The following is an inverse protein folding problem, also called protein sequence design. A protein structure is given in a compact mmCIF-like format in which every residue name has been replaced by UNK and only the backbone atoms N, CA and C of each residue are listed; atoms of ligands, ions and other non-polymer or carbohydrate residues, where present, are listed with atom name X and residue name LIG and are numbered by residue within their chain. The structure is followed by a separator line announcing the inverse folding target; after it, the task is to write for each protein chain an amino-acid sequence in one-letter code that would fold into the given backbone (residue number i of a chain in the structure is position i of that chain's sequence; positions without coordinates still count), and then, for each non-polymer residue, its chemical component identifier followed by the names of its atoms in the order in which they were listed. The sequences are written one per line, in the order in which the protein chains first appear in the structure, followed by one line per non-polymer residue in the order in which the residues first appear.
data_IF_596469831682
#
_entry.id   IF_596469831682
#
_cell.length_a   1.000
_cell.length_b   1.000
_cell.length_c   1.000
_cell.angle_alpha   90.00
_cell.angle_beta   90.00
_cell.angle_gamma   90.00
#
_symmetry.space_group_name_H-M   'P 1'
#
loop_
_entity.id
_entity.type
_entity.pdbx_description
1 polymer ?
#
# COMPACT_ATOMS: atom_id res chain seq x y z
N UNK A 1 -13.70 15.84 -33.24
CA UNK A 1 -13.72 14.52 -33.18
C UNK A 1 -13.46 13.69 -31.98
N UNK A 2 -14.25 13.36 -31.88
CA UNK A 2 -14.07 12.82 -30.23
C UNK A 2 -13.42 11.83 -29.43
N UNK A 3 -12.52 11.71 -29.13
CA UNK A 3 -11.62 10.75 -28.41
C UNK A 3 -12.56 9.91 -27.48
N UNK A 4 -12.40 9.00 -28.06
CA UNK A 4 -13.03 7.57 -26.70
C UNK A 4 -11.86 7.55 -25.38
N UNK A 5 -12.69 8.24 -24.49
CA UNK A 5 -12.65 8.18 -22.92
C UNK A 5 -11.68 6.88 -23.09
N UNK A 6 -12.21 5.66 -22.85
CA UNK A 6 -11.97 4.77 -22.30
C UNK A 6 -10.88 4.21 -23.92
N UNK A 7 -10.62 4.41 -24.50
CA UNK A 7 -8.80 4.37 -25.43
C UNK A 7 -7.81 5.06 -24.64
N UNK A 8 -7.91 6.06 -24.24
CA UNK A 8 -7.29 6.81 -23.47
C UNK A 8 -6.51 6.38 -22.06
N UNK A 9 -7.65 6.32 -21.51
CA UNK A 9 -7.01 5.53 -20.05
C UNK A 9 -6.89 3.78 -20.22
N UNK A 10 -7.09 3.34 -21.28
CA UNK A 10 -6.14 2.05 -21.68
C UNK A 10 -4.79 2.12 -22.00
N UNK A 11 -4.92 3.37 -23.16
CA UNK A 11 -3.33 3.53 -23.44
C UNK A 11 -2.38 4.07 -22.23
N UNK A 12 -2.79 4.98 -21.44
CA UNK A 12 -2.28 5.04 -20.70
C UNK A 12 -1.81 4.37 -19.14
N UNK A 13 -2.72 3.49 -19.05
CA UNK A 13 -2.22 2.02 -18.40
C UNK A 13 -1.58 1.12 -19.21
N UNK A 14 -1.29 1.18 -20.04
CA UNK A 14 0.12 0.37 -20.97
C UNK A 14 1.10 1.02 -20.74
N UNK A 15 0.79 2.50 -20.87
CA UNK A 15 2.40 2.83 -20.77
C UNK A 15 2.76 2.61 -19.32
N UNK A 16 1.85 2.92 -18.14
CA UNK A 16 2.41 2.67 -16.80
C UNK A 16 2.86 1.25 -16.40
N UNK A 17 2.55 0.39 -16.98
CA UNK A 17 2.64 -0.55 -16.88
C UNK A 17 3.98 -1.35 -17.63
N UNK A 18 4.52 -0.87 -19.22
CA UNK A 18 5.81 -1.42 -19.72
C UNK A 18 6.66 -0.18 -19.07
N UNK A 19 6.26 1.05 -18.51
CA UNK A 19 7.64 1.77 -17.67
C UNK A 19 8.02 0.89 -16.52
N UNK A 20 7.05 0.48 -16.05
CA UNK A 20 6.89 -0.47 -15.07
C UNK A 20 8.05 -1.47 -14.53
N UNK A 21 7.46 -2.27 -16.33
CA UNK A 21 8.43 -3.53 -17.03
C UNK A 21 9.48 -3.04 -16.97
N UNK A 22 9.48 -1.69 -17.39
CA UNK A 22 11.41 -1.52 -18.13
C UNK A 22 12.45 -1.23 -16.78
N UNK A 23 11.62 -0.52 -15.58
CA UNK A 23 12.09 -0.39 -14.26
C UNK A 23 12.34 -1.11 -13.70
N UNK A 24 11.43 -2.22 -13.85
CA UNK A 24 11.93 -3.29 -12.42
C UNK A 24 11.00 -4.55 -12.88
N UNK A 25 11.51 -5.41 -13.90
CA UNK A 25 10.99 -6.66 -13.89
C UNK A 25 10.38 -7.44 -13.42
N UNK A 26 10.98 -7.92 -12.25
CA UNK A 26 10.81 -8.63 -11.47
C UNK A 26 9.59 -8.22 -10.72
N UNK A 27 9.72 -7.29 -9.84
CA UNK A 27 8.41 -6.83 -9.31
C UNK A 27 7.21 -6.00 -9.96
N UNK A 28 7.39 -6.07 -11.14
CA UNK A 28 6.46 -5.70 -12.02
C UNK A 28 5.43 -7.02 -12.45
N UNK A 29 6.32 -8.18 -12.52
CA UNK A 29 6.02 -9.74 -12.75
C UNK A 29 5.16 -9.99 -11.54
N UNK A 30 5.17 -9.94 -10.19
CA UNK A 30 4.66 -10.31 -9.06
C UNK A 30 3.76 -9.73 -8.65
N UNK A 31 3.45 -8.17 -9.15
CA UNK A 31 2.33 -7.17 -9.02
C UNK A 31 1.13 -7.30 -9.98
N UNK A 32 1.62 -7.93 -11.45
CA UNK A 32 0.80 -8.14 -12.50
C UNK A 32 0.23 -9.27 -11.89
N UNK A 33 0.88 -10.34 -11.76
CA UNK A 33 0.15 -11.98 -11.05
C UNK A 33 -0.30 -12.03 -9.78
N UNK A 34 -0.25 -11.16 -9.07
CA UNK A 34 -1.06 -10.72 -7.91
C UNK A 34 -2.49 -10.26 -7.43
N UNK A 35 -2.31 -9.06 -8.95
CA UNK A 35 -3.34 -8.27 -9.77
C UNK A 35 -4.33 -9.38 -10.51
N UNK A 36 -3.96 -10.44 -11.19
CA UNK A 36 -4.47 -11.12 -11.70
C UNK A 36 -5.17 -12.67 -10.59
N UNK A 37 -4.41 -13.05 -9.68
CA UNK A 37 -4.99 -13.55 -8.54
C UNK A 37 -6.29 -12.75 -7.72
N UNK A 38 -6.19 -11.82 -7.43
CA UNK A 38 -6.90 -10.63 -6.95
C UNK A 38 -8.18 -11.08 -7.40
N UNK A 39 -8.22 -10.92 -9.04
CA UNK A 39 -9.56 -11.34 -9.96
C UNK A 39 -9.79 -12.56 -9.77
N UNK A 40 -8.97 -13.74 -9.68
CA UNK A 40 -9.59 -14.96 -9.56
C UNK A 40 -10.05 -15.55 -8.03
N UNK A 41 -9.12 -14.59 -6.85
CA UNK A 41 -9.93 -14.74 -5.79
C UNK A 41 -11.82 -14.09 -5.53
N UNK A 42 -12.07 -12.90 -6.56
CA UNK A 42 -12.62 -12.07 -6.64
C UNK A 42 -13.92 -13.04 -6.88
N UNK A 43 -13.58 -14.01 -8.41
CA UNK A 43 -14.70 -15.16 -8.70
C UNK A 43 -14.72 -16.07 -7.22
N UNK A 44 -13.93 -16.67 -7.10
CA UNK A 44 -13.57 -17.56 -5.86
C UNK A 44 -14.80 -17.54 -4.57
N UNK A 45 -14.83 -15.77 -4.35
CA UNK A 45 -15.92 -15.45 -2.84
C UNK A 45 -17.03 -15.57 -3.47
N UNK A 46 -17.37 -15.72 -4.87
CA UNK A 46 -18.59 -15.86 -5.75
C UNK A 46 -19.27 -17.57 -5.46
N UNK A 47 -18.21 -18.32 -5.83
CA UNK A 47 -18.35 -19.66 -6.36
C UNK A 47 -18.17 -20.31 -5.08
N UNK A 48 -17.18 -20.39 -3.87
CA UNK A 48 -16.59 -21.04 -2.76
C UNK A 48 -17.20 -20.48 -1.59
N UNK A 49 -18.82 -21.41 -0.68
CA UNK A 49 -19.16 -20.51 0.28
C UNK A 49 -18.63 -21.24 1.60
N UNK A 50 -17.76 -22.02 1.43
CA UNK A 50 -16.71 -22.11 2.65
C UNK A 50 -16.13 -20.55 3.40
N UNK A 51 -16.39 -20.69 4.94
CA UNK A 51 -16.40 -19.78 5.86
C UNK A 51 -14.96 -20.38 6.93
N UNK A 52 -13.77 -19.28 7.39
CA UNK A 52 -13.16 -19.57 7.87
C UNK A 52 -13.45 -18.06 9.14
N UNK A 53 -13.40 -18.89 10.11
CA UNK A 53 -14.24 -17.49 11.33
C UNK A 53 -15.39 -16.68 11.24
N UNK A 54 -15.96 -17.18 10.62
CA UNK A 54 -17.68 -16.85 10.09
C UNK A 54 -17.65 -16.03 8.31
N UNK A 55 -15.81 -16.01 7.71
CA UNK A 55 -15.82 -15.76 6.51
C UNK A 55 -15.55 -15.71 5.73
N UNK A 56 -15.94 -15.83 4.14
CA UNK A 56 -15.65 -16.58 3.05
C UNK A 56 -13.95 -16.75 3.02
N UNK A 57 -13.52 -17.79 2.55
CA UNK A 57 -12.13 -18.69 2.71
C UNK A 57 -10.92 -17.25 1.81
N UNK A 58 -11.45 -17.02 0.83
CA UNK A 58 -10.94 -16.18 -0.10
C UNK A 58 -10.66 -14.51 0.14
N UNK A 59 -11.78 -14.05 0.57
CA UNK A 59 -11.58 -12.97 1.17
C UNK A 59 -10.28 -11.85 1.73
N UNK A 60 -9.56 -13.40 2.58
CA UNK A 60 -8.05 -12.91 3.33
C UNK A 60 -7.14 -13.07 2.12
N UNK A 61 -6.64 -13.93 1.33
CA UNK A 61 -6.01 -14.10 -0.24
C UNK A 61 -6.27 -12.84 -1.14
N UNK A 62 -7.31 -12.50 -1.09
CA UNK A 62 -7.73 -11.25 -2.00
C UNK A 62 -7.45 -9.82 -1.66
N UNK A 63 -7.37 -9.67 -0.60
CA UNK A 63 -6.82 -8.64 0.61
C UNK A 63 -5.52 -8.51 0.06
N UNK A 64 -4.69 -9.95 0.17
CA UNK A 64 -2.90 -10.01 0.27
C UNK A 64 -2.84 -9.68 -1.43
N UNK A 65 -3.03 -10.45 -2.01
CA UNK A 65 -3.20 -10.24 -3.59
C UNK A 65 -3.21 -8.61 -3.65
N UNK A 66 -3.89 -8.12 -3.65
CA UNK A 66 -4.81 -6.27 -3.93
C UNK A 66 -3.01 -6.00 -3.38
N UNK A 67 -3.20 -5.69 -1.56
CA UNK A 67 -2.00 -5.12 -1.17
C UNK A 67 -0.58 -5.42 -1.68
N UNK A 68 -0.36 -6.78 -1.83
CA UNK A 68 1.28 -7.06 -2.88
C UNK A 68 1.09 -6.45 -3.95
N UNK A 69 0.02 -6.78 -4.82
CA UNK A 69 0.36 -5.86 -6.22
C UNK A 69 0.65 -4.52 -6.16
N UNK A 70 0.01 -3.64 -5.43
CA UNK A 70 0.24 -2.22 -4.86
C UNK A 70 1.71 -2.16 -4.15
N UNK A 71 2.30 -2.43 -3.15
CA UNK A 71 3.27 -2.78 -2.39
C UNK A 71 4.57 -3.37 -3.76
N UNK A 72 4.25 -3.65 -4.65
CA UNK A 72 5.14 -4.65 -5.67
C UNK A 72 5.56 -3.13 -6.43
N UNK A 73 4.48 -2.83 -6.97
CA UNK A 73 4.29 -1.98 -7.96
C UNK A 73 5.17 -0.75 -7.66
N UNK A 74 4.31 -0.27 -6.59
CA UNK A 74 5.69 1.03 -5.66
C UNK A 74 6.93 0.67 -5.62
N UNK A 75 6.68 -0.43 -5.58
CA UNK A 75 8.57 -0.61 -4.97
C UNK A 75 9.49 -0.71 -6.32
N UNK A 76 8.97 -1.14 -7.09
CA UNK A 76 9.19 -1.32 -8.60
C UNK A 76 9.27 0.18 -9.22
N UNK A 77 8.73 0.89 -8.76
CA UNK A 77 8.76 2.20 -9.67
C UNK A 77 9.50 3.47 -8.86
N UNK A 78 10.09 3.06 -7.89
CA UNK A 78 10.80 3.78 -6.56
C UNK A 78 12.40 3.22 -6.91
N UNK A 79 12.34 1.89 -6.65
CA UNK A 79 14.03 1.72 -6.39
C UNK A 79 14.92 2.08 -7.14
N UNK A 80 14.57 2.15 -8.48
CA UNK A 80 15.30 2.44 -9.80
C UNK A 80 15.83 3.85 -9.43
N UNK A 81 15.60 4.68 -9.20
CA UNK A 81 15.22 5.79 -9.08
C UNK A 81 16.31 6.24 -7.72
N UNK A 82 16.71 5.30 -7.09
CA UNK A 82 16.92 5.43 -5.58
C UNK A 82 18.89 5.86 -5.74
N UNK A 83 19.44 5.67 -6.73
CA UNK A 83 20.60 5.84 -7.11
C UNK A 83 21.56 4.67 -6.20
N UNK A 84 21.01 3.26 -6.13
CA UNK A 84 21.44 2.47 -5.06
C UNK A 84 22.47 1.54 -6.08
N UNK A 85 23.50 1.29 -5.60
CA UNK A 85 24.03 0.14 -6.20
C UNK A 85 23.45 -1.20 -6.61
N UNK A 86 23.94 -1.92 -8.30
CA UNK A 86 23.11 -3.16 -8.54
C UNK A 86 23.07 -4.28 -7.78
N UNK A 87 23.92 -4.22 -6.75
CA UNK A 87 23.63 -5.33 -5.60
C UNK A 87 22.67 -5.29 -5.25
N UNK A 88 22.34 -4.13 -4.15
CA UNK A 88 21.89 -3.66 -2.94
C UNK A 88 19.79 -3.36 -4.11
N UNK A 89 20.08 -2.65 -4.96
CA UNK A 89 18.76 -2.93 -5.45
C UNK A 89 18.67 -4.29 -6.14
N UNK A 90 19.26 -5.44 -6.53
CA UNK A 90 19.36 -6.47 -7.09
C UNK A 90 18.66 -7.37 -5.81
N UNK A 91 19.34 -7.46 -5.06
CA UNK A 91 19.04 -7.98 -3.64
C UNK A 91 17.66 -7.41 -2.98
N UNK A 92 17.12 -6.00 -3.06
CA UNK A 92 15.68 -5.47 -2.40
C UNK A 92 14.86 -6.20 -3.55
N UNK A 93 14.59 -6.31 -5.19
CA UNK A 93 13.95 -6.51 -5.73
C UNK A 93 13.86 -8.25 -5.54
N UNK A 94 15.08 -8.93 -5.13
CA UNK A 94 14.41 -10.20 -5.67
C UNK A 94 14.44 -10.88 -3.89
N UNK A 95 14.61 -10.08 -3.30
CA UNK A 95 13.96 -10.54 -1.45
C UNK A 95 12.65 -10.27 -1.69
N UNK A 96 12.43 -9.01 -1.92
CA UNK A 96 10.80 -8.63 -1.64
C UNK A 96 9.82 -9.23 -2.05
N UNK A 97 10.38 -9.05 -4.41
CA UNK A 97 9.66 -10.36 -4.81
C UNK A 97 9.32 -11.75 -4.50
N UNK A 98 10.33 -12.47 -3.95
CA UNK A 98 10.67 -13.72 -3.48
C UNK A 98 9.35 -14.12 -2.13
N UNK A 99 9.62 -12.91 -1.01
CA UNK A 99 9.04 -12.89 0.14
C UNK A 99 7.48 -12.81 0.28
N UNK A 100 7.12 -11.69 -1.27
CA UNK A 100 5.50 -11.75 -1.48
C UNK A 100 5.13 -12.75 -2.25
N UNK A 101 5.55 -13.50 -2.74
CA UNK A 101 5.36 -14.53 -4.00
C UNK A 101 4.90 -15.66 -2.73
N UNK A 102 6.08 -16.00 -1.86
CA UNK A 102 5.78 -17.14 -0.75
C UNK A 102 5.00 -16.80 -0.38
N UNK A 103 4.07 -15.31 0.19
CA UNK A 103 3.57 -15.25 1.18
C UNK A 103 1.58 -15.47 0.61
N UNK A 104 1.91 -14.91 -0.78
CA UNK A 104 0.15 -15.37 -1.15
C UNK A 104 0.10 -16.70 -1.88
N UNK A 105 1.09 -17.67 -1.78
CA UNK A 105 1.37 -18.86 -2.04
C UNK A 105 0.82 -19.63 -1.00
N UNK A 106 1.64 -19.34 0.22
CA UNK A 106 1.00 -19.96 1.57
C UNK A 106 -0.30 -19.24 1.73
N UNK A 107 -0.56 -17.96 2.23
CA UNK A 107 -2.54 -17.94 2.37
C UNK A 107 -3.27 -18.65 1.44
N UNK A 108 -3.26 -18.34 0.12
CA UNK A 108 -3.75 -19.15 -0.97
C UNK A 108 -4.16 -20.49 -0.82
N UNK A 109 -3.37 -21.35 -0.20
CA UNK A 109 -3.05 -22.58 0.24
C UNK A 109 -3.94 -22.90 1.63
N UNK A 110 -3.58 -21.76 2.22
CA UNK A 110 -4.49 -22.23 3.55
C UNK A 110 -5.80 -21.65 3.56
N UNK A 111 -6.01 -21.22 2.74
CA UNK A 111 -7.56 -20.76 2.42
C UNK A 111 -8.25 -22.03 1.44
N UNK A 112 -7.54 -22.51 0.54
CA UNK A 112 -7.76 -23.93 -0.18
C UNK A 112 -8.68 -25.01 0.46
N UNK A 113 -7.10 -25.24 1.81
CA UNK A 113 -7.74 -26.08 2.78
C UNK A 113 -8.59 -25.35 3.77
N UNK A 114 -9.05 -24.36 3.62
CA UNK A 114 -10.51 -24.04 4.75
C UNK A 114 -10.05 -23.56 6.40
N UNK A 115 -8.50 -23.04 6.33
CA UNK A 115 -7.80 -23.25 7.48
C UNK A 115 -7.02 -21.51 7.87
N UNK A 116 -7.35 -21.49 8.97
CA UNK A 116 -6.18 -20.03 9.13
C UNK A 116 -4.75 -19.79 8.53
N UNK A 117 -4.53 -18.63 8.08
CA UNK A 117 -2.59 -18.95 7.82
C UNK A 117 -2.07 -18.43 9.13
N UNK A 118 -2.27 -17.00 10.02
CA UNK A 118 -1.78 -16.70 10.55
C UNK A 118 -2.96 -16.85 12.02
N UNK A 119 -1.46 -17.08 13.40
CA UNK A 119 -1.87 -17.87 14.44
C UNK A 119 -2.68 -19.34 14.03
N UNK A 120 -2.28 -19.94 13.27
CA UNK A 120 -2.60 -21.81 12.99
C UNK A 120 -1.59 -22.10 13.88
N UNK A 121 -1.75 -23.01 14.91
CA UNK A 121 -0.38 -24.23 15.14
C UNK A 121 -1.39 -25.11 15.36
N UNK A 122 -2.55 -25.04 15.23
CA UNK A 122 -3.52 -26.61 15.04
C UNK A 122 -2.82 -28.16 14.87
N UNK A 123 -1.71 -27.85 14.04
CA UNK A 123 -0.89 -29.32 13.19
C UNK A 123 0.88 -28.80 13.41
N UNK A 124 1.35 -29.53 12.79
CA UNK A 124 3.04 -29.15 12.35
C UNK A 124 3.25 -28.06 11.29
N UNK A 125 2.29 -29.32 10.03
CA UNK A 125 2.44 -28.09 9.10
C UNK A 125 1.69 -26.65 9.35
N UNK A 126 0.49 -26.79 9.47
CA UNK A 126 0.26 -25.55 10.20
C UNK A 126 1.19 -24.25 10.85
N UNK A 127 1.71 -24.88 11.80
CA UNK A 127 3.22 -23.88 12.48
C UNK A 127 4.17 -23.55 11.43
N UNK A 128 4.28 -24.20 10.89
CA UNK A 128 5.60 -24.50 10.00
C UNK A 128 5.08 -23.03 8.73
N UNK A 129 4.05 -23.31 8.27
CA UNK A 129 3.37 -22.15 7.35
C UNK A 129 3.32 -20.78 8.22
N UNK A 130 3.05 -20.81 9.15
CA UNK A 130 3.00 -19.71 9.63
C UNK A 130 4.25 -18.88 10.25
N UNK A 131 5.13 -19.57 10.68
CA UNK A 131 6.49 -19.55 10.75
C UNK A 131 7.28 -18.59 9.57
N UNK A 132 6.93 -19.75 8.63
CA UNK A 132 7.61 -19.24 7.16
C UNK A 132 7.17 -17.90 6.83
N UNK A 133 5.83 -17.33 7.11
CA UNK A 133 5.22 -16.18 6.52
C UNK A 133 5.80 -14.90 7.24
N UNK A 134 5.77 -14.84 8.96
CA UNK A 134 6.41 -14.44 9.71
C UNK A 134 7.85 -13.90 9.67
N UNK A 135 8.85 -14.69 8.62
CA UNK A 135 10.09 -14.78 8.84
C UNK A 135 10.34 -14.06 7.44
N UNK A 136 9.69 -14.39 6.17
CA UNK A 136 9.60 -13.77 5.07
C UNK A 136 9.42 -12.44 5.02
N UNK A 137 8.35 -12.30 5.73
CA UNK A 137 7.75 -10.69 5.74
C UNK A 137 8.94 -10.08 6.52
N UNK A 138 9.36 -10.27 7.86
CA UNK A 138 10.28 -9.68 9.03
C UNK A 138 11.36 -9.40 7.96
N UNK A 139 11.90 -10.55 7.34
CA UNK A 139 13.09 -10.09 6.05
C UNK A 139 12.57 -9.00 5.43
N UNK A 140 11.85 -8.79 4.30
CA UNK A 140 11.38 -7.93 3.52
C UNK A 140 10.91 -6.56 4.23
N UNK A 141 10.68 -6.70 5.21
CA UNK A 141 10.51 -5.41 5.71
C UNK A 141 12.17 -4.82 6.33
N UNK A 142 13.00 -5.44 6.67
CA UNK A 142 14.38 -5.29 7.07
C UNK A 142 14.98 -4.95 5.79
N UNK A 143 14.35 -5.22 4.55
CA UNK A 143 15.21 -4.86 3.60
C UNK A 143 14.78 -3.44 3.00
N UNK A 144 13.35 -3.37 3.12
CA UNK A 144 12.99 -1.61 3.33
C UNK A 144 13.82 -0.51 4.04
N UNK A 145 13.65 -1.35 5.32
CA UNK A 145 14.71 0.00 6.23
C UNK A 145 15.74 -0.44 5.87
N UNK A 146 16.50 -0.90 5.31
CA UNK A 146 17.78 -0.82 4.86
C UNK A 146 18.34 -0.04 3.43
N UNK A 147 17.26 -0.04 2.48
CA UNK A 147 17.13 0.86 1.42
C UNK A 147 16.47 2.10 2.07
N UNK A 148 15.80 2.47 2.64
CA UNK A 148 15.54 3.56 3.95
C UNK A 148 16.89 4.59 4.13
N UNK A 149 17.47 3.82 4.62
CA UNK A 149 18.41 3.61 5.49
C UNK A 149 19.70 4.51 4.64
N UNK A 150 20.08 3.61 3.49
CA UNK A 150 20.74 3.78 2.24
C UNK A 150 20.53 5.58 1.46
N UNK A 151 18.93 5.60 1.34
CA UNK A 151 18.80 6.98 0.94
C UNK A 151 18.81 8.01 1.70
N UNK A 152 18.72 8.16 3.20
CA UNK A 152 19.25 8.66 4.02
C UNK A 152 21.01 9.05 4.32
N UNK A 153 21.40 8.25 4.20
CA UNK A 153 22.98 8.12 4.24
C UNK A 153 23.50 8.69 2.67
N UNK A 154 22.99 8.16 1.86
CA UNK A 154 23.43 8.58 0.37
C UNK A 154 22.33 9.35 -0.47
N UNK A 155 21.77 10.42 -0.12
CA UNK A 155 20.31 10.84 -1.16
C UNK A 155 20.97 10.82 -2.21
N UNK A 156 20.07 10.36 -2.98
CA UNK A 156 20.10 10.33 -4.43
C UNK A 156 19.56 11.41 -5.12
N UNK A 157 20.03 11.90 -6.67
CA UNK A 157 19.66 13.07 -7.14
C UNK A 157 18.27 12.78 -7.94
N UNK A 158 17.47 13.41 -6.85
CA UNK A 158 16.03 13.51 -7.02
C UNK A 158 15.47 15.34 -6.74
N UNK A 159 14.67 15.59 -7.10
CA UNK A 159 13.93 16.63 -6.96
C UNK A 159 13.69 16.59 -5.19
N UNK A 160 13.82 17.79 -4.35
CA UNK A 160 14.24 18.08 -3.11
C UNK A 160 12.60 17.20 -2.23
N UNK A 161 11.57 17.69 -2.61
CA UNK A 161 9.89 17.07 -2.26
C UNK A 161 9.87 15.78 -2.66
N UNK A 162 10.51 15.27 -3.73
CA UNK A 162 10.11 13.90 -3.78
C UNK A 162 10.81 13.25 -3.05
N UNK A 163 12.58 12.95 -2.89
CA UNK A 163 13.34 12.94 -2.12
C UNK A 163 12.64 12.50 -0.58
N UNK A 164 12.39 13.47 0.02
CA UNK A 164 11.44 14.11 1.48
C UNK A 164 10.52 12.97 0.85
N UNK A 165 9.60 12.97 0.18
CA UNK A 165 8.33 12.35 0.17
C UNK A 165 8.85 10.62 0.26
N UNK A 166 9.45 10.41 -0.28
CA UNK A 166 10.17 8.62 -0.62
C UNK A 166 10.61 8.49 0.71
N UNK A 167 11.54 9.29 1.44
CA UNK A 167 12.22 8.85 2.60
C UNK A 167 10.71 8.90 3.38
N UNK A 168 10.18 10.24 4.16
CA UNK A 168 9.27 9.89 5.01
C UNK A 168 8.25 8.94 4.80
N UNK A 169 7.70 8.53 3.72
CA UNK A 169 6.90 7.65 3.44
C UNK A 169 7.71 6.27 3.40
N UNK A 170 8.59 5.99 3.11
CA UNK A 170 9.57 4.48 3.58
C UNK A 170 9.54 4.59 5.25
N UNK A 171 9.41 5.94 6.21
CA UNK A 171 10.24 5.54 7.21
C UNK A 171 9.03 5.33 8.15
N UNK A 172 7.51 6.02 7.85
CA UNK A 172 5.78 5.40 8.37
C UNK A 172 5.90 4.30 8.10
N UNK A 173 5.82 3.39 6.84
CA UNK A 173 5.48 2.41 6.50
C UNK A 173 6.46 1.30 6.82
N UNK A 174 8.11 1.78 7.32
CA UNK A 174 8.64 0.59 8.08
C UNK A 174 8.28 0.15 9.44
N UNK A 175 7.88 1.52 10.02
CA UNK A 175 7.55 1.96 11.49
C UNK A 175 6.01 0.90 11.36
N UNK A 176 5.26 1.05 10.93
CA UNK A 176 3.59 0.63 10.44
C UNK A 176 4.02 -1.05 10.32
N UNK A 177 5.06 -1.48 9.65
CA UNK A 177 5.67 -2.98 9.35
C UNK A 177 5.98 -3.46 10.34
N UNK A 178 6.81 -3.22 11.59
CA UNK A 178 6.81 -3.31 12.76
C UNK A 178 5.92 -3.62 13.43
N UNK A 179 4.76 -2.87 13.74
CA UNK A 179 3.39 -2.96 14.73
C UNK A 179 2.84 -4.42 14.19
N UNK A 180 3.01 -5.19 13.07
CA UNK A 180 2.59 -6.56 12.29
C UNK A 180 3.12 -7.49 13.75
N UNK A 181 4.47 -6.93 14.57
CA UNK A 181 5.07 -8.20 15.68
C UNK A 181 4.05 -7.63 17.11
N UNK A 182 3.96 -6.46 16.96
CA UNK A 182 2.83 -6.48 17.99
C UNK A 182 0.99 -7.01 17.73
N UNK A 183 0.96 -7.09 17.03
CA UNK A 183 -0.72 -8.09 16.81
C UNK A 183 0.33 -9.02 17.16
N UNK A 184 1.02 -10.07 16.27
CA UNK A 184 1.52 -11.21 17.02
C UNK A 184 2.15 -11.26 18.24
N UNK A 185 2.18 -10.28 19.17
CA UNK A 185 2.80 -10.66 20.70
C UNK A 185 1.41 -10.68 21.34
N UNK A 186 0.72 -9.97 20.78
CA UNK A 186 -1.22 -10.01 21.42
C UNK A 186 -1.86 -11.06 20.69
N UNK A 187 -1.38 -11.99 20.27
CA UNK A 187 -1.98 -13.32 19.64
C UNK A 187 -3.33 -12.67 18.55
N UNK A 188 -3.40 -11.40 18.17
CA UNK A 188 -4.36 -11.33 17.28
C UNK A 188 -4.27 -9.37 17.22
N UNK A 189 -5.14 -8.97 16.52
CA UNK A 189 -5.52 -7.68 16.29
C UNK A 189 -6.40 -6.89 17.28
N UNK A 190 -7.26 -7.86 17.42
CA UNK A 190 -8.21 -6.88 18.32
C UNK A 190 -7.75 -6.66 20.05
N UNK A 191 -8.12 -5.43 20.27
CA UNK A 191 -8.13 -5.10 21.71
C UNK A 191 -9.42 -4.61 22.58
N UNK A 192 -9.37 -5.30 23.46
CA UNK A 192 -10.74 -5.23 24.32
C UNK A 192 -11.81 -5.82 23.86
N UNK A 193 -11.59 -6.52 22.58
CA UNK A 193 -13.11 -7.48 21.78
C UNK A 193 -11.81 -8.42 21.06
N UNK A 194 -12.92 -9.47 20.88
CA UNK A 194 -12.68 -11.26 20.24
C UNK A 194 -11.75 -10.72 18.96
N UNK A 195 -10.78 -11.48 19.26
CA UNK A 195 -10.18 -11.89 17.14
C UNK A 195 -11.43 -11.78 16.24
N UNK A 196 -12.34 -12.91 16.39
CA UNK A 196 -13.20 -13.04 15.18
C UNK A 196 -14.90 -12.33 15.51
N UNK A 197 -14.55 -10.97 16.36
CA UNK A 197 -15.76 -10.04 16.14
C UNK A 197 -16.31 -9.56 15.04
N UNK A 198 -17.65 -9.23 15.06
CA UNK A 198 -17.74 -8.59 13.76
C UNK A 198 -17.26 -7.56 13.32
N UNK A 199 -16.86 -7.24 12.15
CA UNK A 199 -16.12 -5.76 12.08
C UNK A 199 -17.01 -5.41 10.75
N UNK A 200 -15.91 -4.57 9.61
CA UNK A 200 -16.58 -3.61 8.40
C UNK A 200 -16.69 -4.56 7.73
N UNK A 201 -17.68 -4.31 6.36
CA UNK A 201 -18.08 -5.54 5.39
C UNK A 201 -16.07 -5.17 5.06
N UNK A 202 -15.79 -6.12 4.10
CA UNK A 202 -14.44 -6.44 3.56
C UNK A 202 -13.51 -6.21 4.73
N UNK A 203 -12.97 -5.13 5.00
CA UNK A 203 -12.11 -5.01 6.14
C UNK A 203 -12.16 -6.01 7.58
N UNK A 204 -13.08 -5.71 8.37
CA UNK A 204 -13.35 -6.56 9.12
C UNK A 204 -12.42 -6.45 10.57
N UNK A 205 -12.40 -4.63 10.08
CA UNK A 205 -11.71 -3.84 11.00
C UNK A 205 -13.43 -3.25 12.35
N UNK A 206 -12.81 -3.72 13.34
CA UNK A 206 -13.52 -3.80 15.02
C UNK A 206 -14.77 -2.43 14.64
N UNK A 207 -15.70 -2.71 14.75
CA UNK A 207 -16.73 -1.68 15.21
C UNK A 207 -16.92 -1.40 16.99
N UNK A 208 -16.67 -2.29 17.58
CA UNK A 208 -16.95 -2.48 19.12
C UNK A 208 -15.65 -1.88 19.68
N UNK A 209 -14.46 -2.38 19.50
CA UNK A 209 -13.64 -2.39 20.95
C UNK A 209 -12.31 -1.61 19.13
N UNK A 210 -11.04 -1.95 19.94
CA UNK A 210 -9.90 -1.59 19.10
C UNK A 210 -9.41 -2.89 18.22
N UNK A 211 -8.74 -1.93 17.21
CA UNK A 211 -8.44 -2.71 16.00
C UNK A 211 -7.00 -2.48 15.42
N UNK A 212 -5.78 -3.08 15.90
CA UNK A 212 -4.12 -2.38 15.41
C UNK A 212 -4.56 -2.55 14.28
N UNK A 213 -4.94 -3.39 13.18
CA UNK A 213 -5.23 -3.32 11.65
C UNK A 213 -5.75 -2.04 11.23
N UNK A 214 -6.01 -1.10 11.36
CA UNK A 214 -6.13 0.47 11.02
C UNK A 214 -4.98 1.00 11.13
N UNK A 215 -4.27 0.81 12.12
CA UNK A 215 -2.70 1.80 12.23
C UNK A 215 -1.81 1.42 11.11
N UNK A 216 -2.00 -0.33 11.15
CA UNK A 216 -1.08 -0.97 10.32
C UNK A 216 -1.63 -0.71 9.13
N UNK A 217 -2.79 -0.19 8.78
CA UNK A 217 -3.02 -0.58 7.08
C UNK A 217 -2.98 1.29 6.62
N UNK A 218 -3.22 2.32 7.66
CA UNK A 218 -3.05 3.33 7.39
C UNK A 218 -1.34 4.05 6.87
N UNK A 219 -0.75 3.09 7.95
CA UNK A 219 0.92 3.25 7.97
C UNK A 219 1.86 2.82 6.55
N UNK A 220 1.38 1.35 6.51
CA UNK A 220 1.82 0.80 5.14
C UNK A 220 1.43 1.51 3.81
N UNK A 221 0.74 2.27 3.77
CA UNK A 221 -0.12 3.13 2.96
C UNK A 221 0.71 4.30 2.87
N UNK A 222 1.66 5.05 3.41
CA UNK A 222 2.46 5.97 3.49
C UNK A 222 3.19 5.99 2.55
N UNK A 223 3.99 4.57 1.87
CA UNK A 223 4.89 4.48 1.45
C UNK A 223 4.00 4.91 -0.22
N UNK A 224 3.17 4.78 -0.39
CA UNK A 224 2.08 5.44 -1.82
C UNK A 224 1.80 7.03 -1.64
N UNK A 225 0.98 7.23 -0.40
CA UNK A 225 0.74 8.44 -0.28
C UNK A 225 1.61 9.52 -0.45
N UNK A 226 2.72 9.17 0.08
CA UNK A 226 3.66 10.68 1.02
C UNK A 226 4.52 10.95 -0.35
N UNK A 227 5.08 9.62 -0.99
CA UNK A 227 6.11 9.79 -2.14
C UNK A 227 5.89 10.36 -3.52
N UNK A 228 3.96 10.16 -3.63
CA UNK A 228 3.36 10.66 -4.92
C UNK A 228 2.89 12.15 -4.66
N UNK A 229 2.89 12.52 -3.40
CA UNK A 229 2.79 13.99 -2.70
C UNK A 229 3.95 14.65 -3.31
N UNK A 230 5.16 14.24 -2.80
CA UNK A 230 6.51 14.51 -3.33
C UNK A 230 6.57 14.80 -4.67
N UNK A 231 6.05 13.82 -5.44
CA UNK A 231 6.55 13.82 -6.70
C UNK A 231 5.49 14.92 -7.73
N UNK A 232 4.14 14.76 -7.51
CA UNK A 232 3.41 16.14 -7.78
C UNK A 232 3.73 17.27 -7.55
N UNK A 233 4.22 17.50 -5.85
CA UNK A 233 4.75 18.67 -5.72
C UNK A 233 5.92 19.61 -6.14
N UNK A 234 6.62 18.32 -6.76
CA UNK A 234 7.64 18.75 -7.54
C UNK A 234 7.99 19.23 -8.58
N UNK A 235 6.77 18.29 -9.02
CA UNK A 235 6.44 19.01 -10.82
C UNK A 235 5.34 20.85 -10.38
N UNK A 236 5.15 21.05 -9.72
CA UNK A 236 4.09 21.86 -9.43
C UNK A 236 4.85 23.55 -9.61
N UNK A 237 4.48 24.18 -10.87
CA UNK A 237 5.34 25.07 -11.40
C UNK A 237 5.53 26.63 -10.53
N UNK A 238 3.98 26.85 -9.86
CA UNK A 238 4.23 27.74 -8.56
C UNK A 238 4.90 27.97 -7.69
N UNK A 239 5.15 26.53 -7.01
CA UNK A 239 5.76 26.10 -6.03
C UNK A 239 7.14 26.22 -5.85
N UNK A 240 8.04 27.45 -5.10
CA UNK A 240 9.52 27.30 -5.16
C UNK A 240 9.95 26.28 -4.88
N UNK A 241 10.99 25.20 -4.91
CA UNK A 241 11.09 24.28 -4.23
C UNK A 241 11.46 24.12 -2.60
N UNK A 242 11.66 25.16 -1.81
CA UNK A 242 11.29 25.27 -0.25
C UNK A 242 10.44 24.84 0.25
N UNK A 243 9.08 25.61 -1.02
CA UNK A 243 7.95 25.49 -0.51
C UNK A 243 7.26 24.02 -0.90
N UNK A 244 8.16 23.29 -1.83
CA UNK A 244 7.33 21.74 -2.12
C UNK A 244 7.58 20.96 -1.18
N UNK A 245 9.01 21.02 -0.71
CA UNK A 245 9.65 20.47 0.74
C UNK A 245 8.94 20.67 1.80
N UNK A 246 8.48 22.07 2.70
CA UNK A 246 7.50 22.24 3.07
C UNK A 246 5.90 21.66 3.45
N UNK A 247 5.85 21.93 2.25
CA UNK A 247 4.37 21.19 1.84
C UNK A 247 4.76 19.64 1.78
N UNK A 248 5.32 18.86 1.59
CA UNK A 248 4.98 17.57 1.99
C UNK A 248 5.47 16.81 2.83
N UNK A 249 6.69 17.78 3.44
CA UNK A 249 7.00 17.49 5.31
C UNK A 249 5.45 18.11 6.02
N UNK A 250 4.78 18.82 5.65
CA UNK A 250 3.77 18.50 6.26
C UNK A 250 3.04 17.57 6.01
N UNK A 251 2.37 17.22 4.69
CA UNK A 251 1.73 16.03 4.58
C UNK A 251 2.12 14.84 5.50
N UNK A 252 3.57 14.31 5.18
CA UNK A 252 4.00 13.34 6.05
C UNK A 252 3.63 13.31 7.41
N UNK A 253 4.26 14.58 8.15
CA UNK A 253 3.57 15.08 9.73
C UNK A 253 2.52 14.49 9.84
N UNK A 254 1.58 14.71 9.17
CA UNK A 254 -0.08 14.78 9.65
C UNK A 254 -0.32 13.12 9.17
N UNK A 255 0.20 12.69 8.09
CA UNK A 255 -0.28 11.51 7.82
C UNK A 255 0.14 10.32 9.08
N UNK A 256 1.68 10.69 9.51
CA UNK A 256 2.09 9.99 10.69
C UNK A 256 1.13 10.01 11.75
N UNK A 257 1.21 11.27 11.86
CA UNK A 257 0.35 11.82 13.31
C UNK A 257 -0.98 11.01 13.06
N UNK A 258 -1.70 10.80 11.97
CA UNK A 258 -3.26 9.92 11.69
C UNK A 258 -2.97 8.15 12.21
N UNK A 259 -1.50 8.07 11.42
CA UNK A 259 -0.84 6.51 11.80
C UNK A 259 -0.71 6.27 13.11
N UNK A 260 -0.37 7.41 14.24
CA UNK A 260 -0.18 7.53 15.40
C UNK A 260 -1.49 7.05 16.33
N UNK A 261 -2.14 8.22 15.97
CA UNK A 261 -3.85 8.82 16.72
C UNK A 261 -4.63 7.27 16.37
N UNK A 262 -4.69 6.77 15.48
CA UNK A 262 -5.13 5.39 15.03
C UNK A 262 -4.63 4.43 15.88
N UNK A 263 -3.38 4.00 15.92
CA UNK A 263 -2.19 3.21 16.64
C UNK A 263 -3.06 3.27 18.35
N UNK A 264 -2.53 4.36 18.86
CA UNK A 264 -3.46 4.58 20.10
C UNK A 264 -4.81 4.88 20.49
N UNK A 265 -5.48 4.59 19.46
CA UNK A 265 -6.90 4.71 19.60
C UNK A 265 -7.21 3.08 19.73
N UNK A 266 -6.66 2.26 19.15
CA UNK A 266 -6.39 1.05 18.87
C UNK A 266 -6.21 0.51 19.92
N UNK A 267 -4.81 0.75 21.05
CA UNK A 267 -4.82 0.65 22.04
C UNK A 267 -5.40 0.59 23.12
N UNK A 268 -5.87 1.96 23.55
CA UNK A 268 -6.88 2.18 24.35
C UNK A 268 -8.32 1.32 23.91
N UNK A 269 -8.22 0.26 23.11
CA UNK A 269 -9.37 -0.23 22.90
C UNK A 269 -10.50 0.18 22.41
N UNK A 270 -10.56 1.35 21.67
CA UNK A 270 -11.51 1.94 21.54
C UNK A 270 -11.88 1.77 19.53
N UNK A 271 -12.89 1.59 19.00
CA UNK A 271 -13.47 1.17 18.25
C UNK A 271 -13.71 2.96 16.94
N UNK A 272 -12.67 2.53 15.77
CA UNK A 272 -12.44 3.74 15.03
C UNK A 272 -13.60 4.23 14.66
N UNK A 273 -15.00 4.03 14.77
CA UNK A 273 -16.30 4.04 13.66
C UNK A 273 -16.87 4.90 15.15
N UNK A 274 -16.39 4.32 16.20
CA UNK A 274 -17.13 5.10 17.31
C UNK A 274 -15.95 6.53 17.77
N UNK A 275 -15.11 6.34 17.43
CA UNK A 275 -14.29 7.67 17.74
C UNK A 275 -14.21 8.49 16.48
N UNK A 276 -15.25 8.32 15.17
CA UNK A 276 -14.94 9.32 14.69
C UNK A 276 -16.80 9.66 14.44
N UNK A 277 -17.77 8.81 14.95
CA UNK A 277 -18.31 9.44 15.26
C UNK A 277 -18.59 10.31 16.66
N UNK A 278 -18.24 11.94 16.36
CA UNK A 278 -18.67 12.64 17.36
C UNK A 278 -19.84 12.93 17.99
N UNK A 279 -20.39 12.89 18.67
CA UNK A 279 -22.25 12.70 19.12
C UNK A 279 -22.58 14.14 18.60
N UNK A 280 -21.74 15.83 18.57
CA UNK A 280 -22.55 16.62 18.56
C UNK A 280 -21.90 17.55 16.92
N UNK A 281 -21.04 16.61 16.57
CA UNK A 281 -20.77 17.05 14.61
C UNK A 281 -21.89 16.39 13.94
N UNK A 282 -22.18 17.22 13.12
CA UNK A 282 -23.49 16.22 12.08
C UNK A 282 -22.69 15.57 11.07
N UNK A 283 -23.20 14.81 10.72
CA UNK A 283 -22.58 13.33 9.86
C UNK A 283 -21.83 13.89 8.73
N UNK A 284 -22.48 15.50 8.03
CA UNK A 284 -21.67 16.63 7.16
C UNK A 284 -20.27 16.51 7.22
N UNK A 285 -19.88 16.83 8.52
CA UNK A 285 -18.08 16.63 8.93
C UNK A 285 -17.15 15.02 8.36
N UNK A 286 -18.17 14.19 8.38
CA UNK A 286 -17.53 13.05 8.14
C UNK A 286 -17.19 12.80 6.76
N UNK A 287 -18.55 13.34 5.86
CA UNK A 287 -18.17 13.30 4.53
C UNK A 287 -17.55 14.32 3.84
N UNK A 288 -17.34 15.73 4.96
CA UNK A 288 -16.02 16.25 4.49
C UNK A 288 -15.00 16.02 4.25
N UNK A 289 -14.12 15.21 4.96
CA UNK A 289 -13.01 14.62 5.04
C UNK A 289 -12.57 13.37 3.96
N UNK A 290 -13.73 12.62 3.73
CA UNK A 290 -13.96 11.86 2.56
C UNK A 290 -13.94 12.76 1.23
N UNK A 291 -14.79 13.59 1.17
CA UNK A 291 -14.61 14.68 -0.06
C UNK A 291 -13.42 15.55 -0.49
N UNK A 292 -12.82 15.75 0.79
CA UNK A 292 -11.12 16.54 0.76
C UNK A 292 -10.40 15.09 0.14
N UNK A 293 -10.48 13.96 0.65
CA UNK A 293 -9.74 12.61 0.18
C UNK A 293 -9.90 12.71 -1.27
N UNK A 294 -10.89 12.89 -2.10
CA UNK A 294 -11.59 12.45 -3.04
C UNK A 294 -11.49 13.84 -3.90
N UNK A 295 -11.43 14.86 -3.48
CA UNK A 295 -10.73 16.10 -4.54
C UNK A 295 -9.87 15.85 -4.49
N UNK A 296 -8.96 16.06 -3.48
CA UNK A 296 -7.26 15.97 -3.70
C UNK A 296 -7.07 14.51 -4.78
N UNK A 297 -7.72 13.72 -4.51
CA UNK A 297 -7.65 12.07 -5.68
C UNK A 297 -7.79 12.82 -6.82
N UNK A 298 -8.87 13.48 -7.40
CA UNK A 298 -9.07 14.20 -8.58
C UNK A 298 -8.54 15.19 -8.89
N UNK A 299 -7.98 16.10 -8.13
CA UNK A 299 -6.99 17.00 -8.85
C UNK A 299 -5.73 16.45 -9.01
N UNK A 300 -5.70 14.82 -8.27
CA UNK A 300 -3.90 14.50 -8.59
C UNK A 300 -4.55 13.57 -9.82
N UNK A 301 -5.29 13.33 -10.08
CA UNK A 301 -5.98 12.85 -11.58
C UNK A 301 -6.07 13.58 -12.63
N UNK A 302 -6.42 14.99 -12.74
CA UNK A 302 -6.45 15.95 -13.42
C UNK A 302 -4.93 16.13 -13.66
N UNK A 303 -4.38 16.71 -12.79
CA UNK A 303 -2.90 17.45 -12.94
C UNK A 303 -1.94 16.19 -13.42
N UNK A 304 -2.52 14.94 -13.58
CA UNK A 304 -1.12 13.65 -14.52
C UNK A 304 -2.04 13.46 -15.39
N UNK A 305 -3.34 13.73 -16.22
CA UNK A 305 -4.01 13.91 -17.24
C UNK A 305 -3.55 14.87 -18.28
N UNK A 306 -3.78 16.40 -17.46
CA UNK A 306 -3.32 17.60 -17.93
C UNK A 306 -1.84 17.79 -18.44
N UNK A 307 -0.52 16.98 -17.89
CA UNK A 307 0.75 16.93 -17.98
C UNK A 307 0.97 15.88 -19.28
N UNK A 308 -0.43 14.61 -19.10
CA UNK A 308 0.38 13.65 -20.86
C UNK A 308 -0.84 14.58 -21.88
N UNK A 309 -1.55 15.28 -21.92
CA UNK A 309 -2.12 16.29 -23.21
C UNK A 309 -0.94 16.85 -23.25
N UNK A 310 0.00 17.83 -22.62
CA UNK A 310 0.94 18.48 -23.28
C UNK A 310 2.12 18.08 -23.83
N UNK A 311 2.47 16.74 -23.33
CA UNK A 311 3.25 15.74 -24.15
C UNK A 311 2.88 15.87 -25.29
N UNK A 312 1.94 15.09 -25.79
CA UNK A 312 1.12 15.13 -26.83
C UNK A 312 0.88 16.23 -27.73
N UNK A 313 0.93 17.66 -27.09
CA UNK A 313 1.43 18.61 -28.30
C UNK A 313 2.43 19.13 -28.38
N UNK A 314 3.51 18.66 -27.83
CA UNK A 314 5.11 19.01 -27.89
C UNK A 314 5.66 18.14 -28.30
N UNK A 315 4.82 16.88 -29.02
CA UNK A 315 5.55 16.35 -29.74
C UNK A 315 5.87 17.29 -31.54
N UNK A 316 7.56 16.78 -31.79
CA UNK A 316 7.27 17.62 -33.58
C UNK A 316 6.52 16.89 -34.28
N UNK A 317 5.89 17.51 -35.17
CA UNK A 317 5.52 16.80 -36.59
C UNK A 317 6.49 15.73 -36.58
N UNK A 318 5.95 14.59 -37.17
CA UNK A 318 6.35 13.49 -38.00
C UNK A 318 6.59 13.59 -39.15
N UNK A 319 7.65 14.68 -39.54
CA UNK A 319 8.08 15.12 -41.01
C UNK A 319 8.17 13.82 -41.51
N UNK A 320 7.45 13.56 -42.58
CA UNK A 320 7.33 12.60 -43.33
C UNK A 320 8.87 12.99 -44.46
N UNK A 321 9.58 11.83 -44.28
CA UNK A 321 10.16 11.08 -45.76
C UNK A 321 10.39 10.07 -45.88
#
# INVERSE_FOLDING_TARGET
MNANPFRSAYRTGVTVLMELYARNRILCLVAVANLSLAVVFTALMALDGRTVLGRNVWTKPWKFATSIAVFTGTMGWILPSLSLSIRVERLATTVIGGAMTIEIVLISTQAARGVASHFNDTTLLNTVVYAVMGITITISSLVVAYVLWRVVRNPPDLAPAYLWGVAIGMFVFVIASFEGWLMVSEGGHGVGVANDARGLPLLNWSVTGGDLRVAHFVGLHALQVVPLAGYVLSGWETLAPRESVIAVSSIGILYGGITLVTFIQAVLGHSLISSLIIPWLPPSFGAGIVLVGVICGTVLLAATWQRAERTDETSPPKTGF
#
